data_IF_827453333914
#
_entry.id   IF_827453333914
#
_cell.length_a   1.000
_cell.length_b   1.000
_cell.length_c   1.000
_cell.angle_alpha   90.00
_cell.angle_beta   90.00
_cell.angle_gamma   90.00
#
_symmetry.space_group_name_H-M   'P 1'
#
loop_
_entity.id
_entity.type
_entity.pdbx_description
1 polymer ?
#
# COMPACT_ATOMS: atom_id res chain seq x y z
N UNK A 1 -8.83 2.52 15.70
CA UNK A 1 -7.78 1.78 16.29
C UNK A 1 -7.36 1.35 15.01
N UNK A 2 -5.60 0.75 14.60
CA UNK A 2 -5.82 0.16 13.35
C UNK A 2 -5.80 -1.54 13.80
N UNK A 3 -5.87 -2.40 13.02
CA UNK A 3 -5.79 -3.93 13.31
C UNK A 3 -4.44 -4.46 13.97
N UNK A 4 -4.06 -5.02 14.83
CA UNK A 4 -2.44 -5.68 15.43
C UNK A 4 -2.28 -6.07 14.18
N UNK A 5 -2.76 -7.58 13.07
CA UNK A 5 -2.38 -7.35 12.00
C UNK A 5 -2.29 -6.13 10.61
N UNK A 6 -2.95 -5.34 10.92
CA UNK A 6 -2.11 -3.67 9.89
C UNK A 6 -1.11 -3.17 10.81
N UNK A 7 -1.37 -3.03 11.86
CA UNK A 7 0.44 -2.63 12.35
C UNK A 7 1.47 -3.46 12.11
N UNK A 8 1.16 -4.71 12.43
CA UNK A 8 2.57 -5.82 12.05
C UNK A 8 2.82 -5.45 10.39
N UNK A 9 1.89 -5.39 9.18
CA UNK A 9 2.10 -5.49 8.15
C UNK A 9 2.88 -4.07 7.79
N UNK A 10 2.49 -3.03 8.51
CA UNK A 10 3.14 -1.61 8.23
C UNK A 10 4.61 -1.32 8.64
N UNK A 11 4.88 -2.52 10.11
CA UNK A 11 6.30 -2.71 10.67
C UNK A 11 7.24 -3.51 9.51
N UNK A 12 6.35 -4.50 9.08
CA UNK A 12 7.55 -5.21 7.80
C UNK A 12 7.64 -4.49 6.69
N UNK A 13 6.93 -3.72 6.17
CA UNK A 13 7.04 -2.75 4.88
C UNK A 13 8.17 -1.86 5.28
N UNK A 14 8.23 -1.12 6.44
CA UNK A 14 8.61 -0.06 6.98
C UNK A 14 10.50 -0.70 6.95
N UNK A 15 10.56 -2.12 7.75
CA UNK A 15 12.10 -2.85 8.03
C UNK A 15 12.28 -3.49 6.25
N UNK A 16 11.34 -3.81 5.93
CA UNK A 16 12.08 -4.07 4.16
C UNK A 16 12.71 -2.86 3.38
N UNK A 17 11.69 -1.61 3.59
CA UNK A 17 12.43 -0.35 3.07
C UNK A 17 14.40 0.09 3.22
N UNK A 18 14.22 -0.19 4.71
CA UNK A 18 15.46 0.16 5.58
C UNK A 18 16.25 -0.67 4.84
N UNK A 19 15.97 -2.15 4.75
CA UNK A 19 16.85 -3.01 4.19
C UNK A 19 17.50 -2.59 2.95
N UNK A 20 16.30 -2.50 2.23
CA UNK A 20 16.73 -2.26 0.97
C UNK A 20 17.58 -1.07 0.87
N UNK A 21 17.38 -0.26 1.47
CA UNK A 21 17.71 1.39 1.93
C UNK A 21 19.21 1.37 2.02
N UNK A 22 19.67 -0.01 3.29
CA UNK A 22 20.87 -0.40 3.42
C UNK A 22 21.98 -0.58 2.29
N UNK A 23 21.65 -1.84 1.39
CA UNK A 23 21.30 -2.58 1.03
C UNK A 23 22.07 -1.32 -0.79
N UNK A 24 21.11 -0.52 -0.95
CA UNK A 24 21.74 0.33 -2.05
C UNK A 24 22.56 1.04 -1.35
N UNK A 25 22.52 1.93 -0.27
CA UNK A 25 24.09 2.66 -0.25
C UNK A 25 24.85 1.82 0.24
N UNK A 26 25.10 0.51 0.76
CA UNK A 26 26.43 -0.51 0.40
C UNK A 26 27.24 -0.31 -0.85
N UNK A 27 26.59 -0.21 -2.39
CA UNK A 27 27.11 -0.35 -3.54
C UNK A 27 27.57 -1.14 -4.29
N UNK A 28 28.76 -0.77 -4.37
CA UNK A 28 29.42 -2.33 -4.91
C UNK A 28 30.19 -3.47 -3.75
N UNK A 29 29.80 -2.77 -2.73
CA UNK A 29 30.23 -3.47 -1.57
C UNK A 29 29.22 -4.67 -1.41
N UNK A 30 28.20 -4.25 -1.49
CA UNK A 30 26.80 -5.56 -1.71
C UNK A 30 26.69 -6.55 -2.96
N UNK A 31 27.35 -7.51 -2.88
CA UNK A 31 27.87 -8.56 -3.70
C UNK A 31 27.28 -10.03 -3.73
N UNK A 32 25.91 -9.78 -3.28
CA UNK A 32 25.31 -11.58 -2.99
C UNK A 32 25.20 -12.51 -4.28
N UNK A 33 25.77 -13.66 -3.82
CA UNK A 33 25.68 -15.19 -4.91
C UNK A 33 24.28 -15.03 -4.81
N UNK A 34 23.67 -15.15 -4.09
CA UNK A 34 22.33 -15.71 -4.15
C UNK A 34 21.24 -14.55 -4.63
N UNK A 35 20.86 -14.83 -6.39
CA UNK A 35 20.19 -14.38 -6.89
C UNK A 35 18.91 -13.63 -6.17
N UNK A 36 18.13 -14.17 -5.65
CA UNK A 36 16.96 -14.32 -4.82
C UNK A 36 17.28 -12.69 -3.49
N UNK A 37 18.30 -12.46 -3.26
CA UNK A 37 18.49 -10.69 -2.80
C UNK A 37 19.21 -9.79 -3.50
N UNK A 38 19.26 -10.55 -4.65
CA UNK A 38 20.21 -8.90 -5.37
C UNK A 38 19.26 -7.61 -5.73
N UNK A 39 19.47 -6.60 -5.50
CA UNK A 39 18.70 -5.35 -6.26
C UNK A 39 18.05 -5.44 -6.56
N UNK A 40 18.06 -5.83 -8.04
CA UNK A 40 17.28 -5.77 -9.28
C UNK A 40 15.46 -6.75 -8.54
N UNK A 41 16.61 -7.99 -8.16
CA UNK A 41 15.12 -8.91 -7.78
C UNK A 41 14.62 -8.34 -6.46
N UNK A 42 14.55 -7.77 -5.40
CA UNK A 42 14.07 -6.86 -4.31
C UNK A 42 13.24 -5.69 -4.57
N UNK A 43 13.74 -4.81 -5.53
CA UNK A 43 12.57 -3.33 -5.93
C UNK A 43 11.12 -3.98 -6.49
N UNK A 44 11.42 -4.56 -7.10
CA UNK A 44 10.27 -5.07 -7.49
C UNK A 44 9.26 -5.71 -6.64
N UNK A 45 9.93 -5.84 -5.46
CA UNK A 45 9.13 -6.52 -4.36
C UNK A 45 8.87 -5.23 -2.94
N UNK A 46 9.59 -4.30 -3.35
CA UNK A 46 9.94 -3.47 -2.55
C UNK A 46 8.34 -2.77 -3.25
N UNK A 47 8.32 -2.15 -4.59
CA UNK A 47 7.42 -1.53 -5.27
C UNK A 47 6.08 -1.81 -5.18
N UNK A 48 5.82 -3.41 -5.05
CA UNK A 48 4.38 -4.15 -4.99
C UNK A 48 3.56 -4.19 -3.60
N UNK A 49 4.48 -3.80 -2.50
CA UNK A 49 4.68 -3.94 -1.27
C UNK A 49 3.68 -2.21 -0.68
N UNK A 50 4.21 -1.45 -1.51
CA UNK A 50 3.94 -0.36 -1.33
C UNK A 50 2.77 0.22 -2.13
N UNK A 51 2.39 -0.67 -3.53
CA UNK A 51 1.40 -0.52 -3.96
C UNK A 51 0.14 -1.09 -3.75
N UNK A 52 0.09 -2.37 -2.83
CA UNK A 52 -0.66 -3.04 -2.12
C UNK A 52 -1.05 -2.65 -1.15
N UNK A 53 -0.59 -1.74 -0.04
CA UNK A 53 -0.75 -0.76 0.62
C UNK A 53 -1.56 0.14 0.67
N UNK A 54 -1.30 1.68 -0.40
CA UNK A 54 -1.61 2.42 -0.95
C UNK A 54 -3.41 2.29 -1.41
N UNK A 55 -3.22 0.43 -1.81
CA UNK A 55 -4.65 0.35 -2.46
C UNK A 55 -5.61 -0.36 -1.67
N UNK A 56 -4.95 -0.76 -0.52
CA UNK A 56 -5.83 -1.58 0.75
C UNK A 56 -5.98 -0.28 1.76
N UNK A 57 -5.76 0.69 1.63
CA UNK A 57 -5.74 2.08 2.06
C UNK A 57 -6.68 3.04 1.56
N UNK A 58 -6.79 2.89 -0.10
CA UNK A 58 -8.15 3.93 -0.89
C UNK A 58 -9.19 2.95 -1.15
N UNK A 59 -9.17 1.64 -0.75
CA UNK A 59 -10.01 0.72 -1.51
C UNK A 59 -11.72 0.91 -0.74
N UNK A 60 -11.63 1.16 0.86
CA UNK A 60 -12.29 1.29 1.98
C UNK A 60 -12.98 2.76 1.79
N UNK A 61 -12.11 3.64 1.63
CA UNK A 61 -12.29 4.97 1.59
C UNK A 61 -13.39 5.03 0.22
N UNK A 62 -13.31 4.33 -0.57
CA UNK A 62 -14.15 3.81 -1.92
C UNK A 62 -15.65 3.67 -1.42
N UNK A 63 -15.36 2.21 -0.64
CA UNK A 63 -16.89 1.65 -0.21
C UNK A 63 -17.21 2.72 0.55
N UNK A 64 -17.09 3.72 1.40
CA UNK A 64 -17.65 4.61 2.40
C UNK A 64 -17.89 5.75 1.39
N UNK A 65 -17.59 6.04 0.40
CA UNK A 65 -18.08 6.67 -0.42
C UNK A 65 -19.36 6.86 -1.43
N UNK A 66 -19.92 5.75 -1.60
CA UNK A 66 -20.76 4.85 -2.30
C UNK A 66 -22.77 5.42 -1.52
N UNK A 67 -22.47 4.76 0.01
CA UNK A 67 -23.48 5.33 0.67
C UNK A 67 -23.49 6.84 0.65
N UNK A 68 -22.59 7.59 0.51
CA UNK A 68 -23.15 9.37 0.88
C UNK A 68 -23.71 10.18 -0.36
N UNK A 69 -23.50 8.86 -1.35
CA UNK A 69 -24.19 9.85 -2.85
C UNK A 69 -25.72 9.38 -2.79
N UNK A 70 -26.13 7.63 -2.27
CA UNK A 70 -27.33 7.42 -2.49
C UNK A 70 -27.73 8.08 -0.97
N UNK A 71 -27.81 8.38 -0.50
CA UNK A 71 -28.32 9.45 1.01
C UNK A 71 -28.53 11.06 0.53
N UNK A 72 -27.81 11.54 -0.50
CA UNK A 72 -28.26 12.62 -1.31
C UNK A 72 -29.19 12.73 -2.38
N UNK A 73 -29.62 11.67 -2.78
CA UNK A 73 -30.85 11.11 -3.64
C UNK A 73 -31.93 11.50 -2.87
N UNK A 74 -32.90 11.94 -2.22
CA UNK A 74 -34.27 11.74 -2.02
C UNK A 74 -34.43 13.72 -2.60
N UNK A 75 -34.20 14.43 -3.78
CA UNK A 75 -34.69 15.58 -4.05
C UNK A 75 -35.34 15.84 -5.03
N UNK A 76 -34.97 14.53 -6.00
CA UNK A 76 -35.15 14.75 -7.58
C UNK A 76 -36.36 14.30 -8.11
N UNK A 77 -37.33 13.50 -7.36
CA UNK A 77 -38.39 12.57 -7.68
C UNK A 77 -39.47 13.94 -6.95
N UNK A 78 -39.54 14.60 -6.92
CA UNK A 78 -40.83 15.33 -5.92
C UNK A 78 -40.88 16.84 -6.68
N UNK A 79 -40.05 16.94 -8.25
CA UNK A 79 -40.31 18.25 -9.05
C UNK A 79 -40.87 17.84 -10.39
N UNK A 80 -41.72 16.57 -10.49
CA UNK A 80 -42.45 16.35 -12.03
C UNK A 80 -43.90 17.06 -11.48
N UNK A 81 -44.51 18.03 -12.46
CA UNK A 81 -45.62 18.41 -12.33
C UNK A 81 -46.74 17.45 -13.10
#
# INVERSE_FOLDING_TARGET
>A
MASTSETGHNKNIANFNTVYQILEEMGALYSPTNSKIQLSNLDPIRNLLQTVITELKTHPKFLLSHPKTLLSYPEILITHP
#
